data_IF_659877473106
#
_entry.id   IF_659877473106
#
_cell.length_a   1.000
_cell.length_b   1.000
_cell.length_c   1.000
_cell.angle_alpha   90.00
_cell.angle_beta   90.00
_cell.angle_gamma   90.00
#
_symmetry.space_group_name_H-M   'P 1'
#
loop_
_entity.id
_entity.type
_entity.pdbx_description
1 polymer ?
#
# COMPACT_ATOMS: atom_id res chain seq x y z
N UNK A 1 -5.62 -1.73 13.57
CA UNK A 1 -7.44 -1.62 13.01
C UNK A 1 -7.60 -1.55 11.38
N UNK A 2 -6.60 -0.61 10.67
CA UNK A 2 -6.81 -0.43 8.98
C UNK A 2 -6.46 -2.14 8.04
N UNK A 3 -5.39 -2.35 9.34
CA UNK A 3 -5.05 -3.59 8.21
C UNK A 3 -6.23 -4.63 8.95
N UNK A 4 -6.62 -4.89 9.91
CA UNK A 4 -8.02 -5.62 10.33
C UNK A 4 -9.00 -5.31 9.20
N UNK A 5 -9.80 -4.08 9.06
CA UNK A 5 -10.94 -3.31 7.99
C UNK A 5 -10.29 -4.05 6.35
N UNK A 6 -9.26 -4.12 6.21
CA UNK A 6 -8.87 -4.62 4.85
C UNK A 6 -8.75 -6.36 4.80
N UNK A 7 -8.25 -6.56 6.15
CA UNK A 7 -8.54 -8.42 6.35
C UNK A 7 -9.63 -8.82 5.59
N UNK A 8 -10.73 -7.80 6.62
CA UNK A 8 -11.97 -8.31 6.62
C UNK A 8 -12.85 -8.08 5.52
N UNK A 9 -12.48 -6.86 4.85
CA UNK A 9 -13.28 -6.82 2.91
C UNK A 9 -12.25 -7.66 2.46
N UNK A 10 -11.51 -8.43 2.20
CA UNK A 10 -10.57 -9.42 1.19
C UNK A 10 -11.83 -10.92 1.81
N UNK A 11 -11.62 -11.50 3.19
CA UNK A 11 -12.58 -12.54 3.47
C UNK A 11 -13.95 -12.28 2.97
N UNK A 12 -14.16 -11.39 3.09
CA UNK A 12 -15.68 -11.18 2.67
C UNK A 12 -15.89 -11.26 0.80
N UNK A 13 -14.92 -11.34 0.29
CA UNK A 13 -14.98 -11.23 -1.43
C UNK A 13 -13.97 -11.73 -2.17
N UNK A 14 -14.10 -12.81 -1.98
CA UNK A 14 -12.96 -14.12 -2.12
C UNK A 14 -13.19 -14.08 -3.46
N UNK A 15 -12.00 -13.95 -4.04
CA UNK A 15 -11.53 -13.68 -5.91
C UNK A 15 -11.45 -12.17 -6.58
N UNK A 16 -12.48 -11.23 -5.74
CA UNK A 16 -12.24 -10.11 -6.26
C UNK A 16 -11.54 -8.76 -5.83
N UNK A 17 -11.31 -8.29 -6.95
CA UNK A 17 -10.75 -6.86 -6.68
C UNK A 17 -10.78 -6.57 -5.44
N UNK A 18 -9.97 -5.88 -4.52
CA UNK A 18 -10.49 -4.78 -3.61
C UNK A 18 -10.20 -3.40 -3.55
N UNK A 19 -10.46 -2.42 -3.88
CA UNK A 19 -9.84 -1.01 -3.85
C UNK A 19 -9.91 -0.39 -2.65
N UNK A 20 -8.98 0.21 -1.80
CA UNK A 20 -9.03 0.93 -0.19
C UNK A 20 -8.23 2.73 -0.71
N UNK A 21 -9.17 3.03 -0.68
CA UNK A 21 -8.58 4.68 -0.46
C UNK A 21 -8.25 5.56 0.82
N UNK A 22 -7.41 5.72 0.91
CA UNK A 22 -7.18 6.00 2.52
C UNK A 22 -5.45 6.94 2.26
N UNK A 23 -5.40 7.28 3.70
CA UNK A 23 -4.03 7.95 3.79
C UNK A 23 -2.57 7.59 3.62
N UNK A 24 -2.04 8.52 3.39
CA UNK A 24 -0.46 7.28 3.10
C UNK A 24 -0.11 6.80 4.35
N UNK A 25 -0.02 7.21 5.73
CA UNK A 25 0.44 6.64 6.46
C UNK A 25 -0.22 5.16 6.95
N UNK A 26 -1.63 5.57 6.87
CA UNK A 26 -2.47 3.96 6.79
C UNK A 26 -2.16 3.05 5.54
N UNK A 27 -1.68 3.55 4.28
CA UNK A 27 -1.20 2.55 3.20
C UNK A 27 0.15 1.91 3.65
N UNK A 28 0.78 2.60 4.61
CA UNK A 28 2.24 2.20 4.57
C UNK A 28 2.21 0.88 5.54
N UNK A 29 1.45 1.02 6.36
CA UNK A 29 1.30 0.08 7.44
C UNK A 29 0.37 -0.97 7.08
N UNK A 30 -0.12 -1.00 6.21
CA UNK A 30 -0.92 -1.76 5.32
C UNK A 30 0.45 -2.61 4.35
N UNK A 31 1.13 -2.07 3.14
CA UNK A 31 1.94 -1.88 2.92
C UNK A 31 3.16 -3.32 3.57
N UNK A 32 3.55 -2.45 4.61
CA UNK A 32 4.19 -3.23 6.19
C UNK A 32 3.77 -4.17 6.08
N UNK A 33 2.60 -4.63 6.80
CA UNK A 33 2.28 -5.37 7.09
C UNK A 33 2.01 -6.95 6.30
N UNK A 34 1.73 -6.47 4.50
CA UNK A 34 1.49 -7.65 3.80
C UNK A 34 2.54 -7.70 3.19
N UNK A 35 3.78 -7.28 3.30
CA UNK A 35 5.12 -7.65 2.85
C UNK A 35 6.01 -7.83 4.20
N UNK A 36 5.40 -8.43 5.42
CA UNK A 36 6.30 -8.74 6.64
C UNK A 36 7.30 -8.00 6.52
N UNK A 37 7.06 -6.83 6.80
CA UNK A 37 8.10 -5.60 7.37
C UNK A 37 7.91 -5.55 9.09
N UNK A 38 9.22 -5.38 9.64
CA UNK A 38 8.84 -4.94 10.76
C UNK A 38 8.21 -3.54 10.85
N UNK A 39 7.29 -2.95 12.31
CA UNK A 39 6.58 -2.07 11.87
C UNK A 39 7.62 -0.73 11.99
N UNK A 40 8.72 -0.63 12.40
CA UNK A 40 9.99 -0.04 13.00
C UNK A 40 10.46 0.57 11.29
N UNK A 41 10.08 -0.40 10.21
CA UNK A 41 10.49 -0.32 9.14
C UNK A 41 9.32 0.65 8.27
N UNK A 42 8.26 0.81 8.47
CA UNK A 42 7.19 1.51 7.52
C UNK A 42 7.31 2.70 7.50
N UNK A 43 8.10 3.78 7.66
CA UNK A 43 8.70 4.65 7.22
C UNK A 43 9.80 4.67 5.85
N UNK A 44 10.72 3.67 5.72
CA UNK A 44 10.56 2.95 4.46
C UNK A 44 10.04 3.00 3.48
N UNK A 45 8.84 2.60 3.17
CA UNK A 45 7.97 2.85 2.03
C UNK A 45 7.44 4.60 2.15
N UNK A 46 7.78 4.75 0.75
CA UNK A 46 7.04 6.01 0.30
C UNK A 46 5.89 5.66 -0.03
N UNK A 47 4.70 6.30 0.00
CA UNK A 47 3.77 6.42 -0.37
C UNK A 47 2.96 7.70 -0.76
N UNK A 48 3.45 8.49 -2.27
CA UNK A 48 3.09 9.61 -2.47
C UNK A 48 1.11 10.43 -2.86
N UNK A 49 1.06 11.15 -2.49
CA UNK A 49 -0.37 11.40 -2.55
C UNK A 49 -1.07 11.29 -4.53
N UNK A 50 -2.24 10.31 -4.37
CA UNK A 50 -2.71 9.74 -5.36
C UNK A 50 -2.01 8.90 -6.06
N UNK A 51 -1.10 8.14 -5.47
CA UNK A 51 -0.49 7.09 -5.71
C UNK A 51 -1.31 5.75 -5.71
N UNK A 52 -0.84 4.72 -6.62
CA UNK A 52 -1.67 3.35 -6.75
C UNK A 52 -0.85 2.33 -6.46
N UNK A 53 -0.93 1.22 -5.43
CA UNK A 53 -0.27 0.27 -5.30
C UNK A 53 -1.01 -0.87 -5.25
N UNK A 54 -1.01 -2.24 -5.80
CA UNK A 54 -1.16 -3.55 -6.05
C UNK A 54 -0.66 -4.60 -5.20
N UNK A 55 -1.26 -5.08 -4.77
CA UNK A 55 -0.64 -7.00 -4.33
C UNK A 55 -1.67 -7.77 -4.66
N UNK A 56 -1.04 -8.78 -4.92
CA UNK A 56 -2.04 -10.40 -5.17
C UNK A 56 -1.92 -10.70 -3.90
N UNK A 57 -2.69 -11.51 -3.19
CA UNK A 57 -2.66 -11.81 -1.77
C UNK A 57 -2.86 -13.62 -2.35
N UNK A 58 -2.04 -13.96 -2.07
CA UNK A 58 -2.52 -15.89 -2.59
C UNK A 58 -2.00 -16.70 -1.25
N UNK A 59 -3.00 -16.60 -0.50
CA UNK A 59 -2.77 -17.78 0.62
C UNK A 59 -1.69 -16.95 1.65
N UNK A 60 -0.83 -17.77 1.98
CA UNK A 60 0.12 -17.11 2.81
C UNK A 60 1.22 -16.37 2.51
N UNK A 61 1.63 -16.21 0.34
CA UNK A 61 2.37 -15.33 0.08
C UNK A 61 1.89 -13.83 -0.58
N UNK A 62 2.61 -13.34 -0.85
CA UNK A 62 2.41 -11.85 -1.43
C UNK A 62 2.46 -11.47 -2.45
N UNK A 63 1.97 -11.40 -3.66
CA UNK A 63 3.04 -10.65 -4.99
C UNK A 63 2.73 -9.30 -4.92
N UNK A 64 3.69 -8.72 -4.75
CA UNK A 64 3.93 -7.12 -5.60
C UNK A 64 3.54 -6.93 -7.47
N UNK A 65 2.28 -6.46 -7.58
CA UNK A 65 2.47 -5.89 -8.73
C UNK A 65 2.90 -4.78 -9.07
N UNK A 66 2.92 -4.03 -8.33
CA UNK A 66 3.34 -2.42 -8.10
C UNK A 66 2.88 -1.59 -6.84
N UNK A 67 3.80 -1.01 -6.53
CA UNK A 67 3.86 -0.13 -5.22
C UNK A 67 4.12 1.67 -5.95
N UNK A 68 3.16 2.16 -5.44
CA UNK A 68 3.32 3.85 -5.00
C UNK A 68 3.45 4.09 -6.76
N UNK A 69 2.80 3.79 -7.76
CA UNK A 69 2.27 3.63 -9.03
C UNK A 69 1.84 5.66 -9.14
N UNK A 70 2.75 5.67 -9.80
CA UNK A 70 1.94 7.71 -9.90
C UNK A 70 2.16 7.93 -11.96
N UNK A 71 0.60 9.17 -11.80
CA UNK A 71 0.49 9.05 -13.49
C UNK A 71 1.37 9.95 -13.85
N UNK A 72 2.18 10.73 -12.96
CA UNK A 72 3.69 11.64 -13.46
C UNK A 72 4.41 10.75 -12.55
N UNK A 73 5.89 9.59 -13.50
CA UNK A 73 6.26 9.27 -12.79
C UNK A 73 7.74 9.92 -12.30
N UNK A 74 8.15 11.25 -12.61
CA UNK A 74 9.19 12.28 -12.57
C UNK A 74 8.80 12.67 -11.27
N UNK A 75 7.84 12.78 -10.40
CA UNK A 75 7.76 13.10 -9.11
C UNK A 75 8.15 12.17 -8.19
N UNK A 76 8.32 10.44 -8.98
CA UNK A 76 9.19 9.72 -7.71
C UNK A 76 10.26 10.27 -7.17
N UNK A 77 11.39 11.27 -7.91
CA UNK A 77 12.30 11.96 -7.86
C UNK A 77 12.02 13.26 -6.94
N UNK A 78 10.83 14.04 -7.59
CA UNK A 78 10.79 15.02 -6.74
C UNK A 78 9.23 15.48 -6.39
N UNK A 79 9.05 14.94 -5.09
CA UNK A 79 7.64 15.04 -4.63
C UNK A 79 6.98 16.14 -4.14
N UNK A 80 5.58 16.21 -4.04
CA UNK A 80 4.97 17.53 -3.94
C UNK A 80 5.11 17.81 -2.50
N UNK A 81 5.09 16.89 -1.42
CA UNK A 81 4.89 17.02 -0.06
C UNK A 81 6.07 16.99 0.87
N UNK A 82 7.54 16.68 -0.03
CA UNK A 82 8.46 16.54 1.05
C UNK A 82 9.35 17.24 0.49
N UNK A 83 9.49 18.08 -0.62
CA UNK A 83 10.08 19.43 -0.93
C UNK A 83 10.30 20.45 0.36
N UNK A 84 10.82 20.41 1.38
CA UNK A 84 11.46 21.37 2.26
C UNK A 84 10.20 21.66 3.39
#
# INVERSE_FOLDING_TARGET
>A
RAVAALARALAATPGARVCAVTHGDVLRLVLAAALRLGIREFRRLRVDTCSISALDLTGDWVEVKFINLLADPQRVWTPLHWGR
#
